data_IF_560117996276
#
_entry.id   IF_560117996276
#
_cell.length_a   1.000
_cell.length_b   1.000
_cell.length_c   1.000
_cell.angle_alpha   90.00
_cell.angle_beta   90.00
_cell.angle_gamma   90.00
#
_symmetry.space_group_name_H-M   'P 1'
#
loop_
_entity.id
_entity.type
_entity.pdbx_description
1 polymer ?
#
# COMPACT_ATOMS: atom_id res chain seq x y z
N UNK A 1 16.92 3.96 -4.04
CA UNK A 1 15.86 3.19 -5.22
C UNK A 1 14.25 4.08 -5.65
N UNK A 2 13.62 4.48 -6.32
CA UNK A 2 12.41 5.30 -5.92
C UNK A 2 11.57 4.70 -7.62
N UNK A 3 10.36 4.90 -7.41
CA UNK A 3 9.52 5.08 -8.64
C UNK A 3 9.56 6.31 -9.45
N UNK A 4 9.81 5.97 -10.71
CA UNK A 4 9.64 7.07 -11.86
C UNK A 4 8.63 8.27 -11.67
N UNK A 5 7.68 8.22 -10.95
CA UNK A 5 6.91 8.98 -10.28
C UNK A 5 6.79 9.17 -9.30
N UNK A 6 8.22 9.36 -8.46
CA UNK A 6 7.68 9.08 -6.75
C UNK A 6 7.45 10.16 -6.36
N UNK A 7 7.35 11.26 -6.61
CA UNK A 7 7.47 12.90 -6.02
C UNK A 7 5.82 12.76 -6.89
N UNK A 8 5.23 12.95 -7.83
CA UNK A 8 3.78 12.50 -8.02
C UNK A 8 3.03 11.03 -8.43
N UNK A 9 3.36 10.71 -6.85
CA UNK A 9 2.86 9.58 -6.78
C UNK A 9 1.23 9.38 -6.86
N UNK A 10 0.27 8.81 -7.58
CA UNK A 10 -1.10 9.29 -7.58
C UNK A 10 -1.46 10.19 -7.18
N UNK A 11 -1.67 11.52 -8.06
CA UNK A 11 -1.47 12.72 -7.93
C UNK A 11 -3.07 13.06 -7.41
N UNK A 12 -3.66 12.78 -6.65
CA UNK A 12 -5.35 13.28 -6.47
C UNK A 12 -5.90 14.01 -6.34
N UNK A 13 -6.68 14.86 -6.89
CA UNK A 13 -6.72 17.00 -6.73
C UNK A 13 -8.40 16.70 -6.61
N UNK A 14 -8.40 16.96 -4.95
CA UNK A 14 -9.96 17.12 -4.42
C UNK A 14 -10.09 18.61 -3.81
N UNK A 15 -10.98 19.56 -4.24
CA UNK A 15 -11.57 21.23 -3.68
C UNK A 15 -10.54 21.80 -4.09
N UNK A 16 -9.44 21.79 -5.03
CA UNK A 16 -8.29 22.04 -5.42
C UNK A 16 -6.65 22.01 -4.82
N UNK A 17 -6.97 21.05 -3.66
CA UNK A 17 -5.82 20.64 -3.09
C UNK A 17 -5.20 19.16 -3.47
N UNK A 18 -4.06 19.10 -3.92
CA UNK A 18 -3.58 17.81 -4.41
C UNK A 18 -2.92 16.49 -3.04
N UNK A 19 -3.21 15.93 -3.54
CA UNK A 19 -3.26 14.30 -2.17
C UNK A 19 -1.90 13.40 -2.81
N UNK A 20 -1.04 13.28 -2.20
CA UNK A 20 -0.02 11.90 -2.54
C UNK A 20 -0.60 10.71 -2.13
N UNK A 21 -1.96 9.70 -3.22
CA UNK A 21 -2.12 9.04 -3.18
C UNK A 21 -4.13 9.16 -2.49
N UNK A 22 -4.27 7.99 -2.18
CA UNK A 22 -5.51 8.03 -1.50
C UNK A 22 -6.03 8.14 -0.44
N UNK A 23 -7.22 9.15 0.35
CA UNK A 23 -7.51 8.45 1.56
C UNK A 23 -8.36 7.66 1.71
N UNK A 24 -8.08 6.42 3.05
CA UNK A 24 -9.58 5.80 3.39
C UNK A 24 -10.93 6.75 3.46
N UNK A 25 -10.55 7.25 4.68
CA UNK A 25 -11.37 8.68 4.93
C UNK A 25 -12.63 8.72 3.62
N UNK A 26 -12.05 9.04 2.98
CA UNK A 26 -12.81 9.64 1.35
C UNK A 26 -14.20 8.13 1.20
N UNK A 27 -13.98 7.17 1.78
CA UNK A 27 -14.93 6.19 1.52
C UNK A 27 -16.38 6.65 2.59
N UNK A 28 -16.24 7.80 3.37
CA UNK A 28 -17.12 8.62 4.00
C UNK A 28 -18.21 8.90 2.66
N UNK A 29 -18.03 9.01 1.80
CA UNK A 29 -18.94 9.84 0.52
C UNK A 29 -19.51 8.62 0.10
N UNK A 30 -19.15 7.59 0.14
CA UNK A 30 -19.78 5.90 -0.17
C UNK A 30 -20.87 5.72 0.97
N UNK A 31 -20.87 6.30 2.23
CA UNK A 31 -21.80 6.13 3.06
C UNK A 31 -21.03 4.51 4.10
N UNK A 32 -19.92 4.92 3.73
CA UNK A 32 -19.58 3.71 4.65
C UNK A 32 -19.28 4.38 6.43
N UNK A 33 -19.87 3.72 7.38
CA UNK A 33 -19.61 3.65 8.94
C UNK A 33 -17.90 3.85 9.02
N UNK A 34 -17.33 4.66 9.67
CA UNK A 34 -15.90 5.21 10.32
C UNK A 34 -15.35 3.62 10.63
N UNK A 35 -16.40 2.71 11.27
CA UNK A 35 -15.55 1.48 11.71
C UNK A 35 -15.20 0.93 10.36
N UNK A 36 -15.68 0.75 9.43
CA UNK A 36 -15.35 0.50 7.64
C UNK A 36 -13.89 1.30 7.70
N UNK A 37 -14.23 2.77 7.26
CA UNK A 37 -13.62 3.17 7.00
C UNK A 37 -12.09 2.88 7.91
N UNK A 38 -12.01 3.21 8.93
CA UNK A 38 -10.73 2.95 9.22
C UNK A 38 -10.00 0.97 9.21
N UNK A 39 -10.87 0.84 8.69
CA UNK A 39 -10.12 -0.77 8.19
C UNK A 39 -9.82 -1.07 7.09
N UNK A 40 -9.75 0.19 5.68
CA UNK A 40 -9.73 0.12 4.58
C UNK A 40 -8.00 0.63 4.00
N UNK A 41 -7.61 0.83 4.65
CA UNK A 41 -6.14 1.04 4.73
C UNK A 41 -5.20 0.08 3.56
N UNK A 42 -5.53 -0.89 3.44
CA UNK A 42 -5.13 -2.37 2.98
C UNK A 42 -5.74 -2.31 0.92
N UNK A 43 -6.91 -1.61 1.20
CA UNK A 43 -7.91 -1.27 -0.05
C UNK A 43 -7.92 0.48 -0.94
N UNK A 44 -6.97 1.08 0.43
CA UNK A 44 -6.63 2.31 -0.43
C UNK A 44 -5.15 1.96 -0.74
N UNK A 45 -4.59 1.59 -0.65
CA UNK A 45 -2.83 1.09 -0.66
C UNK A 45 -3.12 0.12 -2.13
N UNK A 46 -4.08 -0.73 -2.14
CA UNK A 46 -4.18 -1.59 -3.45
C UNK A 46 -4.63 -0.32 -4.26
N UNK A 47 -5.96 0.31 -3.98
CA UNK A 47 -6.29 1.75 -5.33
C UNK A 47 -4.62 2.57 -5.29
N UNK A 48 -4.25 2.69 -4.76
CA UNK A 48 -3.05 3.54 -5.16
C UNK A 48 -2.43 2.63 -6.30
N UNK A 49 -1.57 1.67 -5.90
CA UNK A 49 -1.04 0.65 -6.89
C UNK A 49 -1.83 0.60 -8.01
N UNK A 50 -2.84 0.04 -8.31
CA UNK A 50 -3.85 0.19 -9.39
C UNK A 50 -3.59 1.72 -10.27
N UNK A 51 -4.25 2.54 -9.73
CA UNK A 51 -4.16 3.79 -10.72
C UNK A 51 -2.40 4.10 -11.23
N UNK A 52 -1.37 3.85 -10.04
CA UNK A 52 0.11 4.01 -10.31
C UNK A 52 0.62 3.12 -11.52
N UNK A 53 -0.07 2.22 -11.84
CA UNK A 53 0.25 0.75 -12.76
C UNK A 53 -0.86 1.13 -13.96
N UNK A 54 -2.19 1.35 -14.03
CA UNK A 54 -2.43 2.00 -14.97
C UNK A 54 -3.46 3.18 -15.36
N UNK A 55 -3.09 3.80 -14.74
CA UNK A 55 -3.56 5.60 -15.35
C UNK A 55 -2.60 6.25 -15.71
N UNK A 56 -1.88 6.58 -14.40
CA UNK A 56 -0.70 7.54 -14.47
C UNK A 56 -1.27 8.90 -14.43
N UNK A 57 -0.47 9.98 -13.97
CA UNK A 57 -0.97 11.63 -14.14
C UNK A 57 -2.01 11.91 -13.12
N UNK A 58 -2.55 12.79 -13.04
CA UNK A 58 -3.81 13.37 -12.19
C UNK A 58 -4.70 12.60 -12.03
N UNK A 59 -5.64 12.44 -11.17
CA UNK A 59 -7.01 11.67 -10.95
C UNK A 59 -7.70 12.75 -10.21
N UNK A 60 -8.74 12.82 -10.78
CA UNK A 60 -10.13 13.65 -9.97
C UNK A 60 -10.92 12.52 -8.80
N UNK A 61 -10.97 13.32 -7.66
CA UNK A 61 -11.72 12.97 -7.08
C UNK A 61 -12.42 11.77 -6.50
N UNK A 62 -13.48 12.40 -7.24
CA UNK A 62 -14.62 11.15 -8.05
C UNK A 62 -14.74 10.24 -8.59
N UNK A 63 -13.28 9.88 -9.19
CA UNK A 63 -12.81 8.98 -10.36
C UNK A 63 -12.04 7.81 -8.99
N UNK A 64 -11.00 8.72 -8.34
CA UNK A 64 -10.65 7.81 -7.17
C UNK A 64 -11.37 7.28 -6.34
N UNK A 65 -12.07 7.95 -5.72
CA UNK A 65 -13.04 7.28 -4.61
C UNK A 65 -14.26 6.41 -5.22
N UNK A 66 -14.40 6.76 -6.54
CA UNK A 66 -15.36 5.55 -7.16
C UNK A 66 -14.88 4.01 -7.14
N UNK A 67 -13.81 4.04 -7.97
CA UNK A 67 -12.63 2.40 -8.13
C UNK A 67 -12.42 2.62 -6.47
N UNK A 68 -11.93 2.90 -5.55
CA UNK A 68 -11.43 2.74 -4.04
C UNK A 68 -13.20 2.10 -3.48
N UNK A 69 -13.99 2.60 -3.87
CA UNK A 69 -15.33 1.59 -3.01
C UNK A 69 -15.64 0.45 -4.10
N UNK A 70 -15.02 0.43 -5.32
CA UNK A 70 -15.15 -0.51 -6.30
C UNK A 70 -14.25 -2.03 -5.47
N UNK A 71 -13.08 -1.59 -5.43
CA UNK A 71 -12.23 -2.05 -4.70
C UNK A 71 -12.79 -2.70 -3.30
N UNK A 72 -13.08 -1.66 -2.71
CA UNK A 72 -13.63 -2.23 -1.33
C UNK A 72 -14.48 -3.07 -0.75
N UNK A 73 -15.70 -3.02 -1.68
CA UNK A 73 -16.96 -4.03 -2.31
C UNK A 73 -16.66 -5.36 -2.59
N UNK A 74 -15.11 -5.71 -3.29
CA UNK A 74 -14.92 -6.81 -3.93
C UNK A 74 -13.43 -6.96 -2.49
N UNK A 75 -12.63 -6.62 -2.30
CA UNK A 75 -11.99 -7.26 -0.83
C UNK A 75 -12.66 -7.29 0.06
N UNK A 76 -13.60 -6.69 0.82
CA UNK A 76 -14.60 -6.58 1.23
C UNK A 76 -13.43 -7.33 3.23
N UNK A 77 -12.93 -6.21 3.82
CA UNK A 77 -12.19 -5.57 4.31
C UNK A 77 -13.37 -6.39 5.81
N UNK A 78 -12.78 -7.63 6.92
CA UNK A 78 -13.75 -7.66 8.08
C UNK A 78 -13.02 -6.95 9.27
N UNK A 79 -13.77 -7.22 10.66
CA UNK A 79 -13.21 -6.41 11.36
C UNK A 79 -12.11 -6.01 12.02
N UNK A 80 -11.32 -6.79 11.58
CA UNK A 80 -10.05 -6.89 11.26
C UNK A 80 -8.99 -6.55 10.51
N UNK A 81 -9.70 -5.53 9.73
CA UNK A 81 -9.28 -5.31 8.20
C UNK A 81 -9.11 -5.96 7.25
N UNK A 82 -8.16 -5.84 6.34
CA UNK A 82 -7.27 -7.14 5.03
C UNK A 82 -5.92 -8.20 6.45
N UNK A 83 -6.19 -9.02 7.01
CA UNK A 83 -5.40 -9.38 7.97
C UNK A 83 -3.47 -9.29 7.68
N UNK A 84 -3.77 -10.19 6.06
CA UNK A 84 -2.35 -10.40 5.90
C UNK A 84 -2.64 -10.44 4.65
N UNK A 85 -1.73 -10.47 3.25
CA UNK A 85 -0.88 -10.41 2.26
C UNK A 85 -1.59 -11.76 1.41
N UNK A 86 -1.67 -12.72 1.93
CA UNK A 86 -2.40 -13.87 0.99
C UNK A 86 -4.35 -13.65 0.83
N UNK A 87 -4.59 -12.69 2.40
CA UNK A 87 -5.88 -12.46 2.47
C UNK A 87 -6.33 -11.59 1.08
N UNK A 88 -5.53 -10.31 1.04
CA UNK A 88 -5.63 -9.38 -0.18
C UNK A 88 -5.38 -10.43 -1.31
N UNK A 89 -4.49 -10.96 -1.13
CA UNK A 89 -3.82 -11.68 -3.18
C UNK A 89 -5.02 -12.91 -3.23
N UNK A 90 -5.87 -13.52 -2.63
CA UNK A 90 -6.90 -14.20 -3.19
C UNK A 90 -8.42 -13.21 -3.83
N UNK A 91 -8.66 -11.81 -3.14
CA UNK A 91 -9.52 -10.72 -3.49
C UNK A 91 -9.20 -10.63 -4.57
N UNK A 92 -7.32 -10.11 -4.69
CA UNK A 92 -7.13 -9.83 -6.22
C UNK A 92 -6.98 -10.55 -7.31
N UNK A 93 -6.83 -11.78 -7.09
CA UNK A 93 -7.31 -12.72 -7.96
C UNK A 93 -8.32 -12.97 -8.83
N UNK A 94 -9.46 -12.92 -8.09
CA UNK A 94 -10.76 -12.40 -8.08
C UNK A 94 -10.89 -11.47 -8.75
N UNK A 95 -10.26 -9.88 -8.79
CA UNK A 95 -10.59 -8.42 -9.23
C UNK A 95 -9.65 -9.17 -10.57
N UNK A 96 -8.64 -9.57 -10.44
CA UNK A 96 -7.78 -9.90 -11.83
C UNK A 96 -8.16 -10.62 -12.93
N UNK A 97 -9.23 -11.66 -12.42
CA UNK A 97 -9.84 -12.17 -13.78
C UNK A 97 -11.50 -11.46 -13.91
N UNK A 98 -11.59 -10.92 -12.87
CA UNK A 98 -13.46 -10.53 -13.67
C UNK A 98 -12.47 -9.28 -14.63
N UNK A 99 -12.04 -8.43 -14.19
CA UNK A 99 -11.49 -7.20 -14.70
C UNK A 99 -10.08 -6.90 -16.15
N UNK A 100 -9.88 -8.28 -15.84
CA UNK A 100 -9.07 -8.72 -16.95
C UNK A 100 -8.08 -8.04 -17.03
N UNK A 101 -7.21 -7.53 -15.67
CA UNK A 101 -5.94 -6.21 -15.60
C UNK A 101 -5.10 -7.25 -15.89
N UNK A 102 -4.68 -8.32 -15.98
CA UNK A 102 -3.82 -9.08 -16.65
C UNK A 102 -2.43 -9.02 -15.36
N UNK A 103 -2.47 -9.02 -14.10
CA UNK A 103 -1.65 -8.88 -12.88
C UNK A 103 -1.03 -10.24 -12.65
N UNK A 104 0.65 -9.71 -12.27
CA UNK A 104 1.02 -10.90 -11.74
C UNK A 104 1.51 -10.34 -10.53
N UNK A 105 2.03 -11.06 -9.32
CA UNK A 105 2.50 -10.32 -8.07
C UNK A 105 3.37 -11.24 -7.53
N UNK A 106 4.34 -10.59 -6.80
CA UNK A 106 5.52 -11.34 -5.65
C UNK A 106 4.91 -11.35 -4.49
N UNK A 107 5.35 -11.82 -3.16
CA UNK A 107 5.20 -12.21 -2.25
C UNK A 107 6.13 -12.25 -1.00
N UNK A 108 6.17 -11.46 0.08
CA UNK A 108 6.94 -11.61 1.05
C UNK A 108 6.10 -11.52 1.89
N UNK A 109 6.36 -12.58 3.34
CA UNK A 109 5.45 -12.57 4.32
C UNK A 109 6.59 -13.40 5.80
N UNK A 110 6.19 -12.70 6.68
CA UNK A 110 6.63 -13.38 7.88
C UNK A 110 5.42 -12.90 8.86
N UNK A 111 5.85 -13.51 10.33
CA UNK A 111 4.98 -13.60 11.61
C UNK A 111 6.26 -13.78 12.67
N UNK A 112 5.53 -13.88 13.74
CA UNK A 112 6.42 -14.09 15.47
C UNK A 112 7.45 -15.22 15.17
N UNK A 113 7.14 -16.53 14.37
CA UNK A 113 7.67 -17.36 14.38
C UNK A 113 8.61 -17.41 13.13
N UNK A 114 8.18 -17.06 12.39
CA UNK A 114 9.30 -16.75 11.31
C UNK A 114 9.46 -15.76 10.75
N UNK A 115 9.91 -14.74 11.52
CA UNK A 115 10.18 -13.35 11.21
C UNK A 115 11.15 -13.20 9.88
N UNK A 116 10.99 -11.87 9.27
CA UNK A 116 11.92 -11.76 7.88
C UNK A 116 12.91 -11.15 8.15
N UNK A 117 14.12 -11.28 7.66
CA UNK A 117 15.26 -10.65 7.76
C UNK A 117 15.06 -9.20 7.44
N UNK A 118 15.92 -8.54 7.82
CA UNK A 118 15.88 -6.74 7.26
C UNK A 118 16.66 -6.83 5.88
N UNK A 119 17.80 -7.50 5.37
CA UNK A 119 18.14 -7.50 4.19
C UNK A 119 17.24 -8.24 2.92
N UNK A 120 16.38 -9.19 3.64
CA UNK A 120 14.89 -9.92 2.71
C UNK A 120 14.44 -8.73 2.55
N UNK A 121 13.70 -8.11 3.38
CA UNK A 121 12.91 -6.56 3.07
C UNK A 121 13.41 -5.91 2.24
N UNK A 122 14.80 -5.16 2.06
CA UNK A 122 15.53 -4.35 1.60
C UNK A 122 15.80 -4.49 0.17
N UNK A 123 15.94 -6.10 -0.30
CA UNK A 123 15.79 -6.49 -1.03
C UNK A 123 14.49 -6.77 -2.03
N UNK A 124 13.62 -6.73 -1.52
CA UNK A 124 12.06 -7.30 -1.77
C UNK A 124 11.63 -6.11 -2.20
N UNK A 125 12.09 -4.68 -1.14
CA UNK A 125 11.33 -3.25 -1.53
C UNK A 125 11.89 -2.75 -2.93
N UNK A 126 13.43 -3.40 -2.85
CA UNK A 126 14.38 -2.93 -3.87
C UNK A 126 13.98 -3.46 -5.38
N UNK A 127 13.56 -4.70 -5.37
CA UNK A 127 13.19 -5.22 -6.64
C UNK A 127 11.69 -4.94 -7.12
N UNK A 128 10.64 -4.51 -6.57
CA UNK A 128 9.36 -3.79 -7.13
C UNK A 128 9.83 -2.52 -7.04
N UNK A 129 10.69 -1.64 -6.76
CA UNK A 129 11.04 -0.16 -7.19
C UNK A 129 11.83 -0.37 -8.01
N UNK A 130 12.28 -1.25 -8.40
CA UNK A 130 13.29 -1.51 -9.82
C UNK A 130 12.65 -1.60 -10.96
N UNK A 131 11.16 -2.28 -11.00
CA UNK A 131 10.33 -2.78 -11.95
C UNK A 131 9.44 -1.44 -11.84
N UNK A 132 9.51 -0.41 -11.43
CA UNK A 132 8.47 0.50 -11.26
C UNK A 132 6.99 0.63 -10.52
N UNK A 133 7.22 -0.36 -9.60
CA UNK A 133 5.68 -0.34 -8.71
C UNK A 133 6.00 -0.45 -7.68
N UNK A 134 5.07 0.40 -6.98
CA UNK A 134 4.74 0.81 -5.93
C UNK A 134 4.90 -1.10 -4.71
N UNK A 135 5.68 -0.64 -3.80
CA UNK A 135 5.24 -2.05 -3.31
C UNK A 135 4.40 -1.20 -1.81
N UNK A 136 3.26 -2.30 -1.46
CA UNK A 136 2.41 -2.63 -0.34
C UNK A 136 3.14 -3.22 0.98
N UNK A 137 3.18 -2.49 1.80
CA UNK A 137 3.54 -3.18 3.22
C UNK A 137 2.15 -3.03 3.86
N UNK A 138 1.88 -4.35 4.44
CA UNK A 138 0.73 -4.76 5.59
C UNK A 138 1.64 -5.20 6.98
N UNK A 139 1.56 -4.53 7.91
CA UNK A 139 1.93 -4.82 9.33
C UNK A 139 1.02 -4.71 10.37
N UNK A 140 0.65 -5.60 11.43
CA UNK A 140 0.92 -5.63 12.56
C UNK A 140 1.35 -5.47 14.10
N UNK A 141 0.91 -4.13 14.75
CA UNK A 141 1.43 -3.86 15.89
C UNK A 141 3.03 -4.06 15.46
N UNK A 142 3.37 -2.37 15.11
CA UNK A 142 4.36 -1.34 15.64
C UNK A 142 3.95 -0.09 16.58
N UNK A 143 4.84 0.07 17.25
CA UNK A 143 4.74 1.18 18.50
C UNK A 143 5.25 2.37 18.54
N UNK A 144 6.70 1.83 18.04
CA UNK A 144 8.00 3.23 17.88
C UNK A 144 7.40 4.26 16.19
N UNK A 145 7.12 3.31 15.44
CA UNK A 145 6.61 4.01 14.12
C UNK A 145 5.37 4.07 14.03
N UNK A 146 4.05 4.95 14.36
CA UNK A 146 3.32 5.32 14.51
C UNK A 146 2.29 5.16 13.21
N UNK A 147 2.73 5.69 12.33
CA UNK A 147 2.49 5.26 11.00
C UNK A 147 2.46 3.81 10.36
N UNK A 148 2.63 2.92 10.77
CA UNK A 148 2.93 1.61 11.23
C UNK A 148 1.81 0.66 11.69
N UNK A 149 1.21 1.01 12.67
CA UNK A 149 0.48 0.62 13.95
C UNK A 149 -0.57 -0.14 12.97
N UNK A 150 -0.96 -1.38 13.11
CA UNK A 150 -2.48 -1.91 12.03
C UNK A 150 -2.34 -0.93 10.70
N UNK A 151 -1.20 -1.36 9.67
CA UNK A 151 -1.41 -0.24 8.76
C UNK A 151 -1.12 -1.04 7.84
N UNK A 152 -2.02 -0.83 6.35
CA UNK A 152 -1.02 -1.21 5.09
C UNK A 152 -0.81 0.44 4.48
N UNK A 153 0.26 0.32 3.89
CA UNK A 153 0.90 1.49 3.10
C UNK A 153 1.20 0.95 1.82
N UNK A 154 1.49 2.20 1.13
CA UNK A 154 2.27 2.01 -0.38
C UNK A 154 4.16 2.58 -0.09
N UNK A 155 4.95 1.79 -0.22
CA UNK A 155 6.35 2.26 -0.36
C UNK A 155 6.80 2.82 -1.65
N UNK A 156 7.07 4.43 -1.94
CA UNK A 156 7.13 4.55 -3.19
C UNK A 156 8.57 5.16 -3.43
N UNK A 157 9.38 4.85 -2.15
CA UNK A 157 11.40 5.29 -2.79
C UNK A 157 11.64 4.20 -1.29
N UNK A 158 13.19 4.50 -1.40
CA UNK A 158 13.88 3.53 -0.44
C UNK A 158 15.08 4.70 -0.39
N UNK A 159 15.68 5.38 0.21
CA UNK A 159 17.20 5.85 -0.08
C UNK A 159 17.93 5.46 1.23
N UNK A 160 19.20 5.38 0.90
CA UNK A 160 20.46 5.23 2.04
C UNK A 160 21.04 6.57 2.44
N UNK A 161 20.75 6.55 3.74
CA UNK A 161 21.18 8.02 4.50
C UNK A 161 21.61 7.52 6.27
N UNK A 162 22.81 7.99 6.44
CA UNK A 162 23.45 7.71 7.09
C UNK A 162 23.59 6.17 7.15
N UNK A 163 24.00 5.66 6.48
CA UNK A 163 24.30 3.45 6.60
C UNK A 163 22.49 2.96 7.33
N UNK A 164 21.64 3.50 6.75
CA UNK A 164 20.44 3.37 7.07
C UNK A 164 19.08 3.23 5.58
N UNK A 165 18.30 2.99 5.65
CA UNK A 165 17.28 2.93 4.58
C UNK A 165 16.27 3.54 5.12
N UNK A 166 15.92 4.88 4.60
CA UNK A 166 14.95 5.78 4.79
C UNK A 166 14.02 5.54 3.81
N UNK A 167 12.26 5.01 4.38
CA UNK A 167 11.55 4.55 3.25
C UNK A 167 10.62 5.18 3.46
N UNK A 168 10.87 5.98 1.94
CA UNK A 168 9.30 7.03 1.87
C UNK A 168 7.54 6.04 1.10
N UNK A 169 6.52 6.86 2.05
CA UNK A 169 5.51 6.24 1.68
C UNK A 169 4.49 6.75 1.67
N UNK A 170 3.64 6.24 0.55
CA UNK A 170 1.70 6.94 0.74
C UNK A 170 0.87 6.65 2.28
N UNK A 171 0.75 7.44 2.49
CA UNK A 171 -0.79 6.85 3.47
C UNK A 171 -1.72 8.44 3.97
N UNK A 172 -2.82 8.01 4.05
CA UNK A 172 -3.82 8.99 4.51
C UNK A 172 -3.71 10.10 3.16
N UNK A 173 -3.62 10.05 2.15
CA UNK A 173 -3.13 10.79 1.04
C UNK A 173 -1.86 11.67 1.10
N UNK A 174 -1.00 11.65 2.36
CA UNK A 174 0.25 12.07 2.27
C UNK A 174 1.45 11.44 2.18
N UNK A 175 2.56 12.40 1.73
CA UNK A 175 4.08 11.70 1.97
C UNK A 175 4.66 11.24 3.47
N UNK A 176 4.96 10.93 3.68
CA UNK A 176 5.63 10.05 5.15
C UNK A 176 6.54 9.35 4.79
N UNK A 177 7.95 9.38 5.99
CA UNK A 177 8.80 8.26 5.34
C UNK A 177 9.47 7.79 6.90
N UNK A 178 9.98 6.61 6.99
CA UNK A 178 10.52 6.17 8.30
C UNK A 178 11.73 5.46 8.10
N UNK A 179 12.38 5.05 9.11
CA UNK A 179 13.81 4.12 8.68
C UNK A 179 13.32 3.26 8.98
N UNK A 180 13.74 1.71 7.98
CA UNK A 180 13.16 0.74 7.71
C UNK A 180 13.71 -0.58 8.72
N UNK A 181 15.18 0.33 9.58
CA UNK A 181 15.81 -1.00 10.70
C UNK A 181 14.80 -0.28 11.92
N UNK A 182 14.52 0.69 11.94
CA UNK A 182 13.19 1.47 13.45
C UNK A 182 11.79 0.55 13.14
N UNK A 183 11.33 0.31 12.00
CA UNK A 183 10.52 -0.86 11.74
C UNK A 183 10.87 -2.50 12.00
N UNK A 184 11.82 -2.37 11.39
CA UNK A 184 12.55 -4.06 11.80
C UNK A 184 13.03 -4.06 13.11
N UNK A 185 12.98 -3.43 13.80
CA UNK A 185 13.46 -3.29 15.83
C UNK A 185 12.48 -3.70 16.36
N UNK A 186 11.17 -3.69 15.96
CA UNK A 186 9.75 -3.50 16.77
C UNK A 186 9.55 -5.03 16.41
N UNK A 187 8.41 -5.26 17.88
CA UNK A 187 7.62 -6.51 17.71
C UNK A 187 6.46 -6.49 16.86
N UNK A 188 6.99 -7.35 15.90
CA UNK A 188 5.48 -7.48 15.00
C UNK A 188 5.10 -8.69 14.72
N UNK A 189 3.41 -9.14 14.81
CA UNK A 189 3.19 -9.79 14.79
C UNK A 189 2.84 -10.51 13.47
N UNK A 190 2.81 -9.66 12.47
CA UNK A 190 2.60 -10.12 11.04
C UNK A 190 3.53 -8.78 10.38
N UNK A 191 3.92 -9.32 9.15
CA UNK A 191 4.32 -8.28 8.32
C UNK A 191 4.06 -9.12 7.00
N UNK A 192 3.79 -8.38 5.71
CA UNK A 192 3.38 -8.65 4.67
C UNK A 192 4.07 -7.68 3.13
N UNK A 193 4.64 -7.67 2.54
CA UNK A 193 4.83 -7.45 1.41
C UNK A 193 4.24 -7.75 0.26
N UNK A 194 4.29 -6.96 -0.88
CA UNK A 194 3.54 -7.62 -2.21
C UNK A 194 3.71 -6.32 -2.94
N UNK A 195 4.51 -6.64 -4.56
CA UNK A 195 4.23 -5.57 -5.64
C UNK A 195 3.52 -6.22 -6.31
N UNK A 196 2.87 -5.50 -7.47
CA UNK A 196 2.55 -6.46 -8.62
C UNK A 196 3.20 -5.50 -9.71
N UNK A 197 2.91 -6.64 -10.80
CA UNK A 197 3.24 -6.28 -12.16
C UNK A 197 2.49 -6.33 -13.51
N UNK A 198 2.27 -5.79 -14.77
CA UNK A 198 1.42 -6.34 -15.88
C UNK A 198 2.19 -7.32 -16.37
N UNK A 199 1.27 -8.11 -16.73
CA UNK A 199 1.74 -9.27 -17.58
C UNK A 199 1.71 -8.49 -18.76
N UNK A 200 2.24 -8.31 -20.02
CA UNK A 200 2.45 -8.13 -21.54
C UNK A 200 1.25 -9.03 -22.33
#
# INVERSE_FOLDING_TARGET
MKLTRSRDFVPVIRSGEKYYGGHQEWLKYEGLSKFFRDRSCVVTAFTNCFFYLFKGGVVDFDTYNEVQYTFYKRIRPKANGVPTAKSLLKRIDIINHKLELNLSYRLLEGNLIKRLGLDQMISFINEGLKKDTPVILINWLSKKVDIMSHHGLCITEMNEKDGRHEVVVSSWGRRHSFYLEDFYKELRTYTGLIYFTKQK
#
